data_IF_186093885335
#
_entry.id   IF_186093885335
#
_cell.length_a   1.000
_cell.length_b   1.000
_cell.length_c   1.000
_cell.angle_alpha   90.00
_cell.angle_beta   90.00
_cell.angle_gamma   90.00
#
_symmetry.space_group_name_H-M   'P 1'
#
loop_
_entity.id
_entity.type
_entity.pdbx_description
1 polymer ?
#
# COMPACT_ATOMS: atom_id res chain seq x y z
N UNK A 1 37.08 -23.60 30.97
CA UNK A 1 36.28 -24.29 29.66
C UNK A 1 34.41 -24.10 29.94
N UNK A 2 34.10 -24.49 30.88
CA UNK A 2 32.65 -24.87 31.39
C UNK A 2 32.25 -23.83 31.14
N UNK A 3 32.63 -22.47 31.90
CA UNK A 3 31.98 -21.16 32.14
C UNK A 3 32.07 -20.00 30.34
N UNK A 4 32.99 -21.01 29.92
CA UNK A 4 32.88 -20.53 28.20
C UNK A 4 31.64 -20.72 27.40
N UNK A 5 31.56 -22.29 27.83
CA UNK A 5 29.81 -22.50 27.19
C UNK A 5 29.02 -22.36 27.65
N UNK A 6 28.74 -21.49 28.72
CA UNK A 6 27.52 -21.24 29.49
C UNK A 6 27.48 -19.69 29.34
N UNK A 7 28.19 -18.85 28.76
CA UNK A 7 28.65 -17.72 28.64
C UNK A 7 27.43 -17.14 27.32
N UNK A 8 28.11 -18.54 26.04
CA UNK A 8 27.73 -18.47 24.81
C UNK A 8 26.15 -19.03 24.87
N UNK A 9 25.62 -19.66 25.36
CA UNK A 9 24.42 -20.15 25.64
C UNK A 9 23.61 -19.19 25.93
N UNK A 10 24.11 -18.55 26.86
CA UNK A 10 22.91 -17.36 27.70
C UNK A 10 23.07 -16.38 26.50
N UNK A 11 24.20 -15.64 25.75
CA UNK A 11 23.79 -14.84 24.55
C UNK A 11 22.66 -15.35 23.33
N UNK A 12 22.96 -16.58 23.02
CA UNK A 12 21.84 -17.39 21.65
C UNK A 12 20.37 -16.69 22.51
N UNK A 13 20.35 -16.95 23.66
CA UNK A 13 19.05 -17.22 24.45
C UNK A 13 18.47 -15.73 24.53
N UNK A 14 19.47 -14.75 24.65
CA UNK A 14 19.15 -13.32 25.03
C UNK A 14 19.01 -12.64 23.47
N UNK A 15 19.91 -13.03 22.60
CA UNK A 15 19.36 -12.43 21.38
C UNK A 15 18.34 -13.02 20.77
N UNK A 16 17.53 -14.21 21.03
CA UNK A 16 16.19 -14.82 20.25
C UNK A 16 14.85 -14.45 20.78
N UNK A 17 15.44 -13.56 22.11
CA UNK A 17 13.96 -13.07 22.78
C UNK A 17 13.75 -11.30 22.77
N UNK A 18 15.21 -10.95 21.87
CA UNK A 18 14.82 -9.19 21.36
C UNK A 18 14.46 -9.16 20.46
N UNK A 19 14.27 -10.25 19.40
CA UNK A 19 13.48 -9.85 17.96
C UNK A 19 11.99 -10.69 17.65
N UNK A 20 11.28 -10.24 18.99
CA UNK A 20 10.12 -10.53 19.10
C UNK A 20 9.31 -9.31 19.30
N UNK A 21 9.22 -8.78 17.91
CA UNK A 21 8.53 -7.59 17.29
C UNK A 21 6.45 -8.10 17.22
N UNK A 22 6.15 -7.91 18.43
CA UNK A 22 4.86 -8.37 18.21
C UNK A 22 4.21 -7.81 17.53
N UNK A 23 3.63 -7.22 16.02
CA UNK A 23 3.34 -6.49 15.41
C UNK A 23 1.74 -6.92 16.16
N UNK A 24 1.23 -5.59 16.84
CA UNK A 24 0.21 -5.75 17.48
C UNK A 24 -1.21 -5.79 16.05
N UNK A 25 -1.61 -6.78 16.02
CA UNK A 25 -2.45 -7.25 14.91
C UNK A 25 -4.37 -6.65 15.25
N UNK A 26 -4.05 -5.72 14.50
CA UNK A 26 -5.52 -4.51 14.55
C UNK A 26 -6.61 -5.78 14.60
N UNK A 27 -7.46 -5.44 15.48
CA UNK A 27 -8.77 -6.25 15.61
C UNK A 27 -9.61 -5.66 14.50
N UNK A 28 -10.27 -6.35 13.00
CA UNK A 28 -10.51 -5.89 12.26
C UNK A 28 -12.02 -5.96 12.44
N UNK A 29 -12.98 -4.99 12.23
CA UNK A 29 -14.28 -4.86 12.42
C UNK A 29 -15.04 -6.02 11.73
N UNK A 30 -14.71 -5.87 10.54
CA UNK A 30 -15.07 -6.91 9.28
C UNK A 30 -13.98 -7.43 8.47
N UNK A 31 -13.58 -8.62 8.13
CA UNK A 31 -12.80 -8.72 6.75
C UNK A 31 -12.81 -7.91 5.78
N UNK A 32 -11.76 -7.99 4.93
CA UNK A 32 -11.82 -6.84 3.72
C UNK A 32 -12.88 -7.38 2.67
N UNK A 33 -13.23 -8.81 2.32
CA UNK A 33 -14.09 -9.18 1.90
C UNK A 33 -15.65 -8.51 1.92
N UNK A 34 -15.65 -8.49 3.62
CA UNK A 34 -16.89 -7.90 3.78
C UNK A 34 -17.45 -6.55 2.73
N UNK A 35 -15.88 -5.31 3.12
CA UNK A 35 -15.64 -4.10 2.48
C UNK A 35 -15.98 -4.31 1.05
N UNK A 36 -15.13 -4.96 0.28
CA UNK A 36 -14.99 -5.40 -1.23
C UNK A 36 -16.57 -6.06 -1.77
N UNK A 37 -17.01 -6.62 -1.01
CA UNK A 37 -18.85 -7.60 -1.95
C UNK A 37 -19.70 -6.12 -1.54
N UNK A 38 -19.48 -5.16 -0.22
CA UNK A 38 -20.80 -4.12 -0.28
C UNK A 38 -20.66 -3.08 -1.28
N UNK A 39 -18.88 -2.54 -1.43
CA UNK A 39 -19.22 -1.58 -2.17
C UNK A 39 -18.47 -2.16 -3.46
N UNK A 40 -18.10 -2.93 -3.68
CA UNK A 40 -18.68 -2.98 -5.77
C UNK A 40 -20.12 -3.44 -5.69
N UNK A 41 -21.01 -4.39 -4.96
CA UNK A 41 -22.24 -4.52 -5.35
C UNK A 41 -22.59 -2.56 -5.91
N UNK A 42 -22.54 -2.05 -4.44
CA UNK A 42 -22.91 -0.94 -4.84
C UNK A 42 -22.13 0.16 -5.99
N UNK A 43 -21.53 -0.18 -6.91
CA UNK A 43 -20.90 0.44 -8.11
C UNK A 43 -21.12 -0.81 -9.06
N UNK A 44 -21.71 -1.34 -8.82
CA UNK A 44 -22.03 -2.12 -10.13
C UNK A 44 -20.87 -2.96 -11.00
N UNK A 45 -20.13 -3.22 -9.59
CA UNK A 45 -19.02 -3.93 -9.91
C UNK A 45 -19.33 -5.71 -9.90
N UNK A 46 -17.95 -6.37 -10.59
CA UNK A 46 -18.05 -7.81 -9.95
C UNK A 46 -16.68 -8.15 -9.09
N UNK A 47 -17.08 -8.86 -8.44
CA UNK A 47 -15.20 -9.21 -7.49
C UNK A 47 -14.78 -10.82 -7.89
N UNK A 48 -13.70 -10.80 -6.99
CA UNK A 48 -13.15 -12.54 -7.44
C UNK A 48 -12.69 -12.28 -9.10
N UNK A 49 -12.30 -11.71 -9.76
CA UNK A 49 -11.71 -11.43 -11.51
C UNK A 49 -10.74 -11.88 -11.76
N UNK A 50 -10.59 -13.17 -12.61
CA UNK A 50 -8.79 -13.63 -13.02
C UNK A 50 -8.46 -12.50 -13.85
N UNK A 51 -7.17 -12.50 -13.72
CA UNK A 51 -6.28 -11.94 -14.51
C UNK A 51 -5.24 -12.44 -15.31
N UNK A 52 -4.72 -12.20 -16.54
CA UNK A 52 -4.24 -13.10 -17.07
C UNK A 52 -2.51 -13.62 -16.69
N UNK A 53 -2.38 -13.32 -15.56
CA UNK A 53 -1.58 -14.06 -14.63
C UNK A 53 -1.95 -15.21 -13.60
N UNK A 54 -3.31 -15.62 -13.32
CA UNK A 54 -3.70 -15.87 -12.49
C UNK A 54 -3.79 -15.37 -11.13
N UNK A 55 -3.42 -14.11 -11.19
CA UNK A 55 -3.97 -13.16 -9.79
C UNK A 55 -5.74 -12.88 -10.06
N UNK A 56 -6.19 -12.24 -8.85
CA UNK A 56 -7.59 -11.62 -8.49
C UNK A 56 -7.64 -10.56 -8.62
N UNK A 57 -8.25 -9.85 -9.53
CA UNK A 57 -8.90 -8.53 -8.98
C UNK A 57 -9.56 -8.67 -7.98
N UNK A 58 -9.75 -7.32 -6.61
CA UNK A 58 -11.07 -7.86 -5.97
C UNK A 58 -12.27 -7.24 -6.28
N UNK A 59 -12.51 -5.91 -7.29
CA UNK A 59 -14.13 -5.77 -8.02
C UNK A 59 -13.14 -4.67 -9.79
N UNK A 60 -14.14 -5.01 -10.28
CA UNK A 60 -14.25 -4.92 -11.59
C UNK A 60 -15.09 -4.07 -12.07
N UNK A 61 -15.27 -3.08 -12.41
CA UNK A 61 -16.57 -2.33 -12.07
C UNK A 61 -16.68 -1.83 -14.34
N UNK A 62 -17.22 -1.25 -14.83
CA UNK A 62 -17.12 -0.78 -16.79
C UNK A 62 -15.84 -0.16 -16.54
N UNK A 63 -16.01 0.78 -15.71
CA UNK A 63 -14.59 1.74 -15.90
C UNK A 63 -13.44 1.33 -15.42
N UNK A 64 -13.55 1.01 -13.78
CA UNK A 64 -12.04 0.22 -13.09
C UNK A 64 -11.86 -1.13 -13.13
N UNK A 65 -10.41 -1.23 -12.61
CA UNK A 65 -10.34 -2.72 -11.91
C UNK A 65 -9.66 -1.94 -10.47
N UNK A 66 -10.25 -2.52 -9.55
CA UNK A 66 -10.36 -2.07 -7.95
C UNK A 66 -9.05 -2.97 -6.96
N UNK A 67 -8.34 -2.21 -6.39
CA UNK A 67 -7.60 -3.20 -5.00
C UNK A 67 -8.66 -2.48 -3.87
N UNK A 68 -8.81 -3.29 -3.06
CA UNK A 68 -9.15 -2.93 -1.54
C UNK A 68 -8.02 -3.20 -0.68
N UNK A 69 -7.87 -2.49 0.08
CA UNK A 69 -6.80 -2.81 1.38
C UNK A 69 -7.16 -1.86 2.78
N UNK A 70 -6.73 -2.41 3.77
CA UNK A 70 -7.10 -1.57 4.66
C UNK A 70 -5.69 -0.11 5.09
N UNK A 71 -6.21 0.59 5.70
CA UNK A 71 -5.29 1.82 5.62
C UNK A 71 -3.67 1.47 5.51
N UNK A 72 -3.60 0.86 6.68
CA UNK A 72 -2.31 0.34 6.95
C UNK A 72 -1.35 -0.44 5.91
N UNK A 73 -2.00 -0.92 5.08
CA UNK A 73 -1.58 -1.52 4.06
C UNK A 73 -1.66 -0.89 2.28
N UNK A 74 -1.69 0.42 2.86
CA UNK A 74 -1.74 1.53 1.62
C UNK A 74 -0.75 1.51 0.85
N UNK A 75 0.26 1.28 1.24
CA UNK A 75 1.59 1.16 0.16
C UNK A 75 1.41 -0.51 -0.75
N UNK A 76 0.80 -1.88 -0.29
CA UNK A 76 0.90 -2.79 -1.05
C UNK A 76 -0.63 -2.21 -2.56
N UNK A 77 -1.32 -1.67 -1.88
CA UNK A 77 -2.33 -1.09 -2.69
C UNK A 77 -2.05 -0.28 -4.15
N UNK A 78 -0.80 0.30 -3.87
CA UNK A 78 -0.44 1.07 -5.21
C UNK A 78 0.34 0.68 -5.87
N UNK A 79 0.36 -0.66 -4.98
CA UNK A 79 1.77 -1.86 -6.64
C UNK A 79 0.62 -2.31 -6.84
N UNK A 80 -1.03 -2.96 -6.05
CA UNK A 80 -1.78 -4.29 -6.66
C UNK A 80 -2.80 -3.38 -7.58
N UNK A 81 -2.60 -2.37 -7.15
CA UNK A 81 -3.84 -1.52 -8.38
C UNK A 81 -3.41 -1.38 -9.77
N UNK A 82 -2.12 -1.00 -9.92
CA UNK A 82 -1.21 -0.75 -11.05
C UNK A 82 -0.76 -1.97 -11.47
N UNK A 83 -0.46 -3.13 -11.13
CA UNK A 83 -0.58 -4.73 -11.44
C UNK A 83 -1.66 -4.93 -11.97
N UNK A 84 -2.75 -4.96 -11.38
CA UNK A 84 -4.25 -5.22 -12.20
C UNK A 84 -4.75 -4.69 -13.04
N UNK A 85 -4.21 -3.24 -13.46
CA UNK A 85 -4.46 -2.88 -14.59
C UNK A 85 -3.54 -3.09 -15.63
N UNK A 86 -2.23 -3.76 -15.23
CA UNK A 86 -1.48 -3.99 -16.77
C UNK A 86 -1.32 -5.59 -17.00
N UNK A 87 -2.48 -6.40 -15.72
CA UNK A 87 -3.07 -7.50 -16.11
C UNK A 87 -4.69 -7.69 -16.71
N UNK A 88 -4.92 -6.92 -16.62
CA UNK A 88 -6.28 -6.93 -16.78
C UNK A 88 -6.79 -6.94 -18.60
N UNK A 89 -7.49 -7.43 -19.52
CA UNK A 89 -7.69 -7.96 -21.04
C UNK A 89 -8.24 -6.74 -21.34
N UNK A 90 -9.29 -5.91 -20.30
CA UNK A 90 -9.18 -4.72 -21.19
C UNK A 90 -8.85 -3.45 -20.91
N UNK A 91 -9.07 -2.36 -20.96
CA UNK A 91 -8.84 -1.70 -20.69
C UNK A 91 -9.23 -0.80 -19.50
N UNK A 92 -9.33 -1.15 -18.30
CA UNK A 92 -10.03 -0.04 -16.93
C UNK A 92 -8.96 0.33 -16.57
N UNK A 93 -9.09 1.97 -15.89
CA UNK A 93 -8.31 2.33 -14.56
C UNK A 93 -8.30 1.46 -13.48
N UNK A 94 -6.45 1.84 -13.22
CA UNK A 94 -6.45 1.07 -11.57
C UNK A 94 -7.29 2.06 -10.96
N UNK A 95 -7.62 1.33 -9.71
CA UNK A 95 -8.28 2.10 -8.29
C UNK A 95 -8.03 1.78 -7.04
N UNK A 96 -8.35 2.07 -5.89
CA UNK A 96 -8.04 2.05 -4.68
C UNK A 96 -8.93 2.19 -3.98
N UNK A 97 -9.56 0.97 -3.54
CA UNK A 97 -10.51 1.33 -2.11
C UNK A 97 -9.78 1.53 -0.62
N UNK A 98 -9.35 2.49 -0.01
CA UNK A 98 -8.44 2.16 1.48
C UNK A 98 -9.70 2.31 2.47
N UNK A 99 -9.57 1.42 3.29
CA UNK A 99 -10.66 0.48 4.05
C UNK A 99 -10.12 1.67 5.43
N UNK A 100 -11.27 2.30 5.70
CA UNK A 100 -10.67 3.21 7.10
C UNK A 100 -11.79 2.75 8.21
N UNK A 101 -11.11 2.27 9.38
CA UNK A 101 -11.75 1.61 10.50
C UNK A 101 -12.11 2.43 11.42
N UNK A 102 -11.14 3.35 11.95
CA UNK A 102 -10.87 4.12 12.82
C UNK A 102 -9.87 5.24 12.05
N UNK A 103 -11.09 6.28 11.69
CA UNK A 103 -10.51 7.74 10.55
C UNK A 103 -9.77 8.54 11.90
N UNK A 104 -9.84 8.38 13.37
CA UNK A 104 -8.50 9.21 13.74
C UNK A 104 -7.11 8.51 13.53
N UNK A 105 -7.14 7.48 13.48
CA UNK A 105 -5.64 6.85 13.03
C UNK A 105 -5.19 6.62 12.02
N UNK A 106 -6.45 6.52 10.86
CA UNK A 106 -5.92 5.71 9.55
C UNK A 106 -5.90 6.99 8.66
N UNK A 107 -6.71 8.05 8.80
CA UNK A 107 -6.48 9.50 7.72
C UNK A 107 -5.12 9.22 7.19
N UNK A 108 -4.16 9.31 8.04
CA UNK A 108 -3.13 9.68 7.99
C UNK A 108 -2.58 8.62 6.75
N UNK A 109 -2.71 7.63 6.55
CA UNK A 109 -2.14 6.57 5.84
C UNK A 109 -2.86 6.90 4.02
N UNK A 110 -4.72 7.45 4.09
CA UNK A 110 -5.19 8.10 3.18
C UNK A 110 -4.52 9.60 2.49
N UNK A 111 -4.00 10.43 3.48
CA UNK A 111 -2.70 11.27 2.98
C UNK A 111 -1.88 10.80 2.10
N UNK A 112 -1.33 9.86 3.37
CA UNK A 112 0.15 9.37 2.52
C UNK A 112 -0.05 8.61 1.33
N UNK A 113 -0.91 7.98 0.71
CA UNK A 113 -1.25 7.46 -0.13
C UNK A 113 -1.66 8.69 -1.53
N UNK A 114 -2.84 9.44 -1.42
CA UNK A 114 -2.86 10.98 -2.35
C UNK A 114 -1.73 11.18 -2.27
N UNK A 115 -0.79 11.88 -1.37
CA UNK A 115 0.55 12.72 -1.68
C UNK A 115 1.37 11.44 -2.55
N UNK A 116 1.48 10.33 -2.89
CA UNK A 116 2.43 9.70 -3.44
C UNK A 116 1.83 9.56 -4.89
N UNK A 117 0.63 9.05 -5.12
CA UNK A 117 0.05 9.39 -6.24
C UNK A 117 0.21 10.67 -7.22
N UNK A 118 -0.37 11.85 -6.54
CA UNK A 118 -0.11 12.85 -6.86
C UNK A 118 1.58 13.68 -7.22
N UNK A 119 2.46 13.07 -6.27
CA UNK A 119 4.31 13.25 -6.32
C UNK A 119 4.21 12.80 -7.40
N UNK A 120 4.12 11.53 -7.62
CA UNK A 120 4.32 10.86 -9.14
C UNK A 120 3.72 10.59 -10.40
N UNK A 121 2.49 11.72 -10.25
CA UNK A 121 1.27 11.52 -11.37
C UNK A 121 0.63 10.02 -11.77
N UNK A 122 0.68 8.94 -10.47
CA UNK A 122 0.23 7.67 -10.71
C UNK A 122 -1.36 8.22 -11.29
N UNK A 123 -1.96 6.95 -12.28
CA UNK A 123 -3.26 7.38 -12.97
C UNK A 123 -3.81 6.59 -11.44
N UNK A 124 -3.85 6.34 -11.25
CA UNK A 124 -4.58 5.98 -10.52
C UNK A 124 -5.93 7.04 -9.20
N UNK A 125 -7.17 6.27 -9.39
CA UNK A 125 -8.22 6.75 -8.80
C UNK A 125 -8.59 6.09 -7.29
N UNK A 126 -8.79 7.10 -7.01
CA UNK A 126 -8.99 6.51 -4.76
C UNK A 126 -10.57 6.24 -4.80
N UNK A 127 -10.84 5.58 -3.60
CA UNK A 127 -11.55 6.34 -2.31
C UNK A 127 -11.44 5.71 -1.33
N UNK A 128 -12.28 6.10 -0.13
CA UNK A 128 -12.34 5.37 1.22
C UNK A 128 -13.45 4.71 1.16
N UNK A 129 -13.51 3.78 2.21
CA UNK A 129 -14.94 3.20 2.43
C UNK A 129 -14.90 2.23 4.22
N UNK A 130 -15.82 2.78 4.67
CA UNK A 130 -16.04 2.02 6.57
C UNK A 130 -16.14 3.34 7.42
N UNK A 131 -15.87 3.33 8.48
CA UNK A 131 -16.19 4.00 9.78
C UNK A 131 -15.45 5.59 9.49
N UNK A 132 -14.64 5.71 8.43
CA UNK A 132 -13.69 7.13 8.18
C UNK A 132 -14.77 7.79 6.70
N UNK A 133 -15.77 8.56 7.30
CA UNK A 133 -15.97 9.36 6.00
C UNK A 133 -16.76 8.28 5.17
N UNK A 134 -18.22 8.22 5.36
CA UNK A 134 -19.17 8.11 3.99
C UNK A 134 -19.51 9.42 3.46
N UNK A 135 -19.21 9.78 2.30
CA UNK A 135 -19.73 11.06 1.52
C UNK A 135 -17.87 12.17 1.77
N UNK A 136 -18.01 12.54 0.32
CA UNK A 136 -17.35 13.48 -0.28
C UNK A 136 -15.87 14.20 0.69
N UNK A 137 -14.81 13.57 0.11
CA UNK A 137 -13.62 14.08 0.25
C UNK A 137 -13.26 15.58 -1.11
N UNK A 138 -14.56 16.62 -0.49
CA UNK A 138 -14.20 18.11 -0.68
C UNK A 138 -13.91 18.87 -0.05
N UNK A 139 -12.88 19.59 -0.01
CA UNK A 139 -12.56 20.72 0.89
C UNK A 139 -11.66 20.37 2.12
N UNK A 140 -10.69 19.80 1.72
CA UNK A 140 -9.36 19.58 2.99
C UNK A 140 -7.96 19.60 2.46
N UNK A 141 -7.51 20.91 1.36
CA UNK A 141 -6.32 20.96 0.76
C UNK A 141 -5.20 22.08 1.49
N UNK A 142 -6.13 22.80 1.92
CA UNK A 142 -6.18 24.36 2.78
C UNK A 142 -5.28 24.00 4.09
N UNK A 143 -4.49 22.56 4.75
CA UNK A 143 -4.02 22.97 6.40
C UNK A 143 -3.25 22.06 6.20
N UNK A 144 -1.87 21.74 5.24
CA UNK A 144 -0.88 20.46 5.63
C UNK A 144 0.59 21.11 5.29
N UNK A 145 0.60 21.80 6.86
CA UNK A 145 2.42 22.47 6.46
C UNK A 145 2.55 21.12 7.39
N UNK A 146 3.85 20.82 7.38
CA UNK A 146 4.72 19.90 8.13
C UNK A 146 4.58 19.23 8.75
N UNK A 147 4.49 17.53 8.34
CA UNK A 147 5.65 16.79 9.01
C UNK A 147 5.79 15.99 8.18
N UNK A 148 7.43 16.08 7.90
CA UNK A 148 8.19 14.57 7.31
C UNK A 148 9.10 14.38 8.34
N UNK A 149 8.43 12.95 9.05
CA UNK A 149 9.63 11.71 9.34
C UNK A 149 9.56 10.59 8.41
N UNK A 150 11.04 9.74 8.36
CA UNK A 150 10.93 8.68 8.03
C UNK A 150 10.95 7.55 7.77
N UNK A 151 9.31 7.67 7.42
CA UNK A 151 8.87 6.07 6.64
C UNK A 151 8.55 5.85 5.29
N UNK A 152 9.07 7.07 4.73
CA UNK A 152 9.05 7.52 3.22
C UNK A 152 10.23 6.76 2.72
N UNK A 153 11.29 6.22 2.88
CA UNK A 153 12.09 5.31 2.59
C UNK A 153 11.95 4.30 1.90
N UNK A 154 11.02 3.00 2.93
CA UNK A 154 10.87 1.95 1.95
C UNK A 154 9.97 1.68 1.52
N UNK A 155 8.58 2.65 1.23
CA UNK A 155 8.27 2.67 0.19
C UNK A 155 8.69 3.05 -1.18
N UNK A 156 9.85 4.18 -0.89
CA UNK A 156 10.38 4.76 -2.52
C UNK A 156 11.08 3.32 -3.47
N UNK A 157 11.73 2.54 -2.45
CA UNK A 157 12.46 1.71 -3.15
C UNK A 157 11.41 0.80 -4.06
N UNK A 158 10.43 0.40 -3.68
CA UNK A 158 9.41 -0.68 -4.22
C UNK A 158 8.79 0.21 -5.01
N UNK A 159 8.67 1.70 -4.87
CA UNK A 159 7.86 2.27 -6.10
C UNK A 159 8.53 2.63 -7.32
N UNK A 160 10.32 2.95 -6.99
CA UNK A 160 11.09 3.12 -8.19
C UNK A 160 10.96 1.44 -8.79
N UNK A 161 10.92 0.32 -8.14
CA UNK A 161 11.11 -0.72 -8.69
C UNK A 161 10.10 -0.73 -9.32
N UNK A 162 9.08 -0.75 -9.32
CA UNK A 162 7.68 -0.25 -10.23
C UNK A 162 7.50 0.33 -11.24
N UNK A 163 8.77 1.57 -11.45
CA UNK A 163 8.73 2.60 -12.22
C UNK A 163 9.89 2.09 -13.06
N UNK A 164 11.02 1.82 -12.82
CA UNK A 164 12.09 0.98 -14.15
C UNK A 164 11.48 -0.29 -14.64
N UNK A 165 10.38 -1.09 -14.26
CA UNK A 165 9.52 -1.90 -14.96
C UNK A 165 8.81 -1.98 -15.80
N UNK A 166 8.38 -0.75 -15.69
CA UNK A 166 7.38 0.42 -16.89
C UNK A 166 8.49 1.07 -17.70
N UNK A 167 10.06 1.16 -17.46
CA UNK A 167 10.45 1.76 -18.68
C UNK A 167 10.12 3.34 -18.62
N UNK A 168 9.72 3.63 -17.33
CA UNK A 168 9.39 5.13 -17.43
C UNK A 168 10.91 5.78 -16.81
N UNK A 169 11.49 5.63 -16.45
CA UNK A 169 12.63 6.02 -15.72
C UNK A 169 14.24 5.70 -16.42
N UNK A 170 14.98 6.06 -16.80
CA UNK A 170 16.21 5.59 -17.32
C UNK A 170 16.99 6.28 -16.34
N UNK A 171 17.95 5.33 -15.35
CA UNK A 171 19.10 6.03 -14.70
C UNK A 171 19.85 6.53 -15.15
N UNK A 172 20.74 7.70 -14.79
CA UNK A 172 21.80 8.00 -14.99
C UNK A 172 22.52 7.76 -14.27
N UNK A 173 23.55 6.62 -14.74
CA UNK A 173 24.54 6.03 -14.46
C UNK A 173 25.69 6.90 -13.91
N UNK A 174 26.00 7.18 -11.88
CA UNK A 174 26.52 7.78 -11.24
C UNK A 174 28.03 8.08 -12.21
N UNK A 175 28.31 8.60 -12.27
CA UNK A 175 29.88 9.36 -12.62
C UNK A 175 30.53 9.31 -11.90
N UNK A 176 31.25 8.43 -11.43
CA UNK A 176 32.57 8.39 -10.41
C UNK A 176 33.39 8.86 -11.29
N UNK A 177 34.19 10.01 -10.65
CA UNK A 177 35.22 10.17 -11.32
C UNK A 177 35.95 10.42 -10.19
N UNK A 178 37.10 9.78 -10.53
CA UNK A 178 38.20 9.20 -9.47
C UNK A 178 38.59 10.24 -9.03
N UNK A 179 38.58 10.60 -7.70
CA UNK A 179 39.37 11.78 -6.91
C UNK A 179 40.70 11.40 -7.07
N UNK A 180 41.72 12.36 -7.81
CA UNK A 180 42.96 12.52 -7.91
C UNK A 180 43.47 13.15 -6.68
#
# INVERSE_FOLDING_TARGET
MKNLFTILLISIICVNNIYGEDALERTRTYPESWYQEKWCQANNGTTEIFLTDNTRADCVTSIHIIEFDFADKWYESIAQSLHYHLHFPEKRKPGIVLIIEDSVNDNKYWDRLNHILDTFHLPVDTWTYGNGITGEYKERFETIQGDTNGDARIGLEEAIHALQILGKIKTKEPDIHPIK
#
